data_IF_505520564123
#
_entry.id   IF_505520564123
#
_cell.length_a   1.000
_cell.length_b   1.000
_cell.length_c   1.000
_cell.angle_alpha   90.00
_cell.angle_beta   90.00
_cell.angle_gamma   90.00
#
_symmetry.space_group_name_H-M   'P 1'
#
loop_
_entity.id
_entity.type
_entity.pdbx_description
1 polymer ?
#
# COMPACT_ATOMS: atom_id res chain seq x y z
N UNK A 1 -10.15 0.82 -12.12
CA UNK A 1 -8.80 0.44 -12.01
C UNK A 1 -8.79 -0.15 -11.01
N UNK A 2 -7.65 -1.21 -11.26
CA UNK A 2 -7.16 -2.34 -10.13
C UNK A 2 -6.16 -2.39 -9.23
N UNK A 3 -5.46 -1.45 -9.79
CA UNK A 3 -3.91 -1.38 -9.39
C UNK A 3 -3.67 -0.76 -8.20
N UNK A 4 -4.88 0.64 -7.94
CA UNK A 4 -5.00 1.76 -6.65
C UNK A 4 -5.26 0.63 -5.17
N UNK A 5 -6.19 -0.76 -5.73
CA UNK A 5 -6.96 -1.41 -4.46
C UNK A 5 -5.70 -2.48 -3.90
N UNK A 6 -5.06 -3.09 -5.18
CA UNK A 6 -4.29 -3.88 -4.63
C UNK A 6 -3.07 -3.08 -3.94
N UNK A 7 -2.63 -2.02 -4.02
CA UNK A 7 -2.05 -1.54 -3.33
C UNK A 7 -1.88 -0.85 -1.88
N UNK A 8 -3.43 -0.79 -1.75
CA UNK A 8 -3.67 -0.08 -0.81
C UNK A 8 -3.72 -1.80 0.82
N UNK A 9 -4.30 -2.75 -0.42
CA UNK A 9 -4.38 -4.06 0.63
C UNK A 9 -2.92 -4.46 1.18
N UNK A 10 -1.89 -3.93 0.47
CA UNK A 10 -0.75 -4.25 0.42
C UNK A 10 0.10 -2.91 1.83
N UNK A 11 -0.87 -1.81 1.83
CA UNK A 11 -0.65 -0.68 2.49
C UNK A 11 -1.40 -1.28 3.98
N UNK A 12 -2.34 -1.98 3.94
CA UNK A 12 -3.02 -2.56 5.17
C UNK A 12 -2.49 -3.48 5.48
N UNK A 13 -1.89 -4.42 4.80
CA UNK A 13 -1.00 -5.12 5.86
C UNK A 13 0.16 -4.84 6.70
N UNK A 14 0.85 -3.81 6.35
CA UNK A 14 1.46 -2.90 7.02
C UNK A 14 1.71 -2.18 8.51
N UNK A 15 -0.10 -1.77 7.97
CA UNK A 15 -0.77 -0.87 9.20
C UNK A 15 -0.91 -2.47 10.11
N UNK A 16 -1.62 -3.55 10.06
CA UNK A 16 -1.98 -4.29 11.13
C UNK A 16 -0.48 -4.96 11.80
N UNK A 17 0.41 -5.02 10.89
CA UNK A 17 1.60 -5.77 11.30
C UNK A 17 2.61 -4.59 12.25
N UNK A 18 2.37 -2.95 12.01
CA UNK A 18 2.91 -2.36 12.92
C UNK A 18 1.81 -1.69 14.12
N UNK A 19 0.77 -2.18 14.02
CA UNK A 19 -0.33 -1.34 14.48
C UNK A 19 -0.43 -0.27 14.25
N UNK A 20 -0.40 0.46 13.32
CA UNK A 20 -0.58 1.94 13.15
C UNK A 20 -1.51 1.88 12.17
N UNK A 21 -2.06 3.58 12.16
CA UNK A 21 -3.82 3.99 11.59
C UNK A 21 -3.30 4.49 10.64
N UNK A 22 -3.90 4.61 9.09
CA UNK A 22 -3.65 5.42 8.15
C UNK A 22 -3.62 6.95 8.50
N UNK A 23 -4.53 7.01 9.52
CA UNK A 23 -4.10 8.57 10.12
C UNK A 23 -2.85 9.33 10.30
N UNK A 24 -1.87 8.19 11.81
CA UNK A 24 -1.11 7.79 11.94
C UNK A 24 0.11 8.62 10.98
N UNK A 25 -0.12 7.15 9.91
CA UNK A 25 0.82 7.18 8.58
C UNK A 25 0.49 8.48 7.56
N UNK A 26 -0.42 8.94 7.70
CA UNK A 26 -0.98 10.42 6.88
C UNK A 26 0.10 11.67 7.87
N UNK A 27 -0.07 11.79 9.02
CA UNK A 27 0.50 13.01 9.89
C UNK A 27 2.35 12.32 9.90
N UNK A 28 2.39 11.45 9.84
CA UNK A 28 4.52 10.65 9.53
C UNK A 28 5.06 10.93 8.66
N UNK A 29 4.26 10.59 7.29
CA UNK A 29 4.73 10.97 6.25
C UNK A 29 4.39 12.46 5.04
N UNK A 30 3.60 12.98 5.55
CA UNK A 30 2.81 14.15 5.28
C UNK A 30 1.71 13.56 3.85
N UNK A 31 1.81 12.25 3.93
CA UNK A 31 0.78 12.02 2.42
C UNK A 31 -0.57 12.20 3.03
N UNK A 32 -1.37 12.85 2.42
CA UNK A 32 -2.45 13.40 2.61
C UNK A 32 -3.85 12.08 2.92
N UNK A 33 -4.35 11.87 3.66
CA UNK A 33 -5.19 10.54 3.85
C UNK A 33 -6.13 10.31 3.16
N UNK A 34 -6.10 11.37 2.36
CA UNK A 34 -7.73 11.39 1.13
C UNK A 34 -6.91 10.64 -0.24
N UNK A 35 -5.37 10.63 -0.27
CA UNK A 35 -5.02 9.17 -1.13
C UNK A 35 -4.87 8.32 -0.68
N UNK A 36 -4.78 7.63 0.46
CA UNK A 36 -5.36 6.51 0.89
C UNK A 36 -6.50 5.87 0.34
N UNK A 37 -7.55 7.36 0.96
CA UNK A 37 -8.98 6.33 0.80
C UNK A 37 -9.36 6.46 -0.76
N UNK A 38 -8.47 7.17 -1.81
CA UNK A 38 -8.69 7.07 -3.36
C UNK A 38 -7.97 5.55 -3.39
N UNK A 39 -6.79 5.18 -3.08
CA UNK A 39 -6.40 3.93 -3.30
C UNK A 39 -6.90 2.97 -2.70
N UNK A 40 -8.23 2.64 -1.76
CA UNK A 40 -8.77 2.31 -1.08
C UNK A 40 -10.09 1.60 -2.14
N UNK A 41 -10.16 2.96 -2.57
CA UNK A 41 -11.47 3.23 -3.61
C UNK A 41 -11.42 2.53 -4.91
N UNK A 42 -9.91 2.43 -5.35
CA UNK A 42 -9.74 2.42 -6.36
C UNK A 42 -10.04 3.38 -7.37
N UNK A 43 -9.56 4.57 -7.20
CA UNK A 43 -10.06 5.82 -7.68
C UNK A 43 -9.01 6.68 -7.96
N UNK A 44 -8.26 6.38 -7.85
CA UNK A 44 -6.08 6.58 -8.38
C UNK A 44 -4.96 5.89 -8.53
N UNK A 45 -4.77 5.99 -9.75
CA UNK A 45 -3.23 5.21 -9.65
C UNK A 45 -2.14 5.76 -8.89
N UNK A 46 -1.35 4.94 -7.76
CA UNK A 46 -0.32 5.45 -6.78
C UNK A 46 0.34 6.02 -7.73
N UNK A 47 1.56 6.83 -7.62
CA UNK A 47 2.40 7.12 -8.12
C UNK A 47 3.95 6.86 -7.06
N UNK A 48 4.76 6.42 -8.26
CA UNK A 48 6.43 6.12 -7.39
C UNK A 48 7.01 7.04 -5.87
N UNK A 49 7.13 8.30 -6.41
CA UNK A 49 7.20 8.96 -5.43
C UNK A 49 6.35 8.66 -3.99
N UNK A 50 4.91 8.05 -3.54
CA UNK A 50 4.65 7.92 -2.41
C UNK A 50 4.92 6.54 -1.98
N UNK A 51 5.20 5.77 -2.87
CA UNK A 51 5.13 4.35 -2.82
C UNK A 51 6.95 4.09 -2.12
N UNK A 52 7.34 4.90 -2.36
CA UNK A 52 9.41 5.10 -1.87
C UNK A 52 8.51 5.83 -0.56
N UNK A 53 8.02 6.82 -0.38
CA UNK A 53 7.90 7.29 0.83
C UNK A 53 7.15 6.76 2.26
N UNK A 54 6.17 5.49 1.61
CA UNK A 54 5.71 4.48 2.49
C UNK A 54 7.09 3.37 2.66
N UNK A 55 7.55 3.20 1.90
CA UNK A 55 8.38 1.69 1.31
C UNK A 55 9.43 2.24 2.62
N UNK A 56 10.30 3.44 2.51
CA UNK A 56 10.96 4.06 3.59
C UNK A 56 10.20 4.57 5.22
N UNK A 57 8.83 4.34 5.50
CA UNK A 57 8.29 5.13 6.41
C UNK A 57 8.35 3.17 7.03
N UNK A 58 7.24 2.50 6.48
CA UNK A 58 7.77 1.18 7.28
C UNK A 58 8.98 0.07 7.23
N UNK A 59 10.15 0.54 6.73
CA UNK A 59 11.52 0.34 6.21
C UNK A 59 11.30 -1.46 5.35
N UNK A 60 10.86 -1.25 4.13
CA UNK A 60 10.45 -2.25 3.66
C UNK A 60 10.83 -1.91 2.01
N UNK A 61 11.17 -2.82 0.99
CA UNK A 61 11.60 -2.22 -0.01
C UNK A 61 10.50 -1.74 -0.75
N UNK A 62 10.87 -0.68 -1.89
CA UNK A 62 9.74 -0.36 -2.91
C UNK A 62 9.11 -1.72 -3.86
N UNK A 63 9.77 -2.21 -4.33
CA UNK A 63 9.29 -3.47 -4.54
C UNK A 63 7.91 -4.33 -4.33
N UNK A 64 8.24 -4.35 -2.64
CA UNK A 64 6.74 -4.98 -1.81
C UNK A 64 5.44 -3.83 -2.69
N UNK A 65 5.80 -3.09 -2.66
CA UNK A 65 4.48 -2.49 -3.26
C UNK A 65 4.51 -2.05 -4.86
N UNK A 66 6.01 -2.67 -5.69
CA UNK A 66 5.42 -2.98 -6.95
C UNK A 66 4.79 -4.49 -7.18
N UNK A 67 5.46 -5.33 -6.62
CA UNK A 67 5.15 -6.85 -7.13
C UNK A 67 3.21 -6.97 -7.15
N UNK A 68 3.00 -7.30 -8.33
CA UNK A 68 1.29 -7.82 -7.87
C UNK A 68 1.79 -9.18 -7.74
N UNK A 69 0.52 -9.59 -6.60
CA UNK A 69 0.85 -10.98 -5.99
C UNK A 69 0.81 -11.98 -7.21
N UNK A 70 1.10 -12.63 -7.23
CA UNK A 70 1.53 -13.53 -8.33
C UNK A 70 0.24 -14.64 -7.68
N UNK A 71 -0.76 -14.41 -8.42
CA UNK A 71 -1.74 -15.99 -8.05
C UNK A 71 -1.11 -16.67 -8.44
N UNK A 72 -0.18 -17.86 -8.05
CA UNK A 72 0.10 -19.31 -7.84
C UNK A 72 -0.93 -19.72 -6.64
N UNK A 73 -2.05 -19.93 -7.13
CA UNK A 73 -2.28 -21.19 -7.11
C UNK A 73 -1.53 -22.68 -6.81
N UNK A 74 -1.02 -22.60 -5.26
CA UNK A 74 -1.00 -24.29 -5.46
C UNK A 74 -2.36 -25.16 -5.51
N UNK A 75 -3.14 -25.13 -6.30
CA UNK A 75 -4.04 -26.03 -6.83
C UNK A 75 -3.63 -27.54 -6.62
N UNK A 76 -4.36 -27.80 -4.81
CA UNK A 76 -3.71 -29.13 -4.48
C UNK A 76 -4.11 -30.50 -5.35
N UNK A 77 -3.15 -31.29 -5.04
CA UNK A 77 -2.88 -32.38 -5.94
C UNK A 77 -3.89 -33.25 -5.51
#
# INVERSE_FOLDING_TARGET
MKGGRILYEKFAELLEKTNKTAYQVSKDTGIGENIFSYWKAGRSKPKVDKLKILADYFGVSIEYFLEEKAVDMKEEL
#
